data_IF_667055235671
#
_entry.id   IF_667055235671
#
_cell.length_a   1.000
_cell.length_b   1.000
_cell.length_c   1.000
_cell.angle_alpha   90.00
_cell.angle_beta   90.00
_cell.angle_gamma   90.00
#
_symmetry.space_group_name_H-M   'P 1'
#
loop_
_entity.id
_entity.type
_entity.pdbx_description
1 polymer ?
#
# COMPACT_ATOMS: atom_id res chain seq x y z
N UNK A 1 -2.53 -13.17 9.80
CA UNK A 1 -1.22 -13.69 9.63
C UNK A 1 -0.40 -12.85 10.54
N UNK A 2 0.84 -13.80 10.37
CA UNK A 2 2.25 -13.31 10.98
C UNK A 2 3.16 -12.78 9.94
N UNK A 3 3.66 -12.06 10.68
CA UNK A 3 4.78 -10.82 9.72
C UNK A 3 5.54 -11.87 8.93
N UNK A 4 6.60 -13.20 9.07
CA UNK A 4 6.98 -14.03 8.13
C UNK A 4 6.46 -14.54 6.88
N UNK A 5 5.38 -14.79 7.42
CA UNK A 5 4.39 -15.45 6.42
C UNK A 5 4.06 -14.27 5.33
N UNK A 6 3.45 -12.81 5.57
CA UNK A 6 2.94 -12.09 4.42
C UNK A 6 4.34 -11.70 3.85
N UNK A 7 5.56 -11.59 4.09
CA UNK A 7 6.36 -11.76 3.46
C UNK A 7 6.97 -12.52 2.48
N UNK A 8 6.86 -13.38 3.10
CA UNK A 8 7.66 -15.08 2.40
C UNK A 8 6.27 -15.19 0.82
N UNK A 9 5.08 -15.34 1.50
CA UNK A 9 4.13 -15.64 0.57
C UNK A 9 3.28 -14.35 -0.61
N UNK A 10 3.64 -13.38 -0.18
CA UNK A 10 3.40 -12.35 -1.26
C UNK A 10 4.17 -12.39 -3.11
N UNK A 11 3.17 -12.23 -3.77
CA UNK A 11 3.38 -12.47 -5.09
C UNK A 11 3.33 -11.32 -5.76
N UNK A 12 3.34 -10.90 -7.05
CA UNK A 12 2.77 -9.73 -7.74
C UNK A 12 1.70 -10.18 -8.38
N UNK A 13 0.74 -9.81 -8.42
CA UNK A 13 -1.20 -9.71 -8.94
C UNK A 13 -0.79 -8.80 -10.45
N UNK A 14 -1.24 -9.84 -11.37
CA UNK A 14 -1.89 -8.65 -12.77
C UNK A 14 -2.91 -9.03 -13.32
N UNK A 15 -3.98 -9.80 -12.39
CA UNK A 15 -5.06 -9.85 -12.80
C UNK A 15 -5.92 -9.39 -12.03
N UNK A 16 -7.34 -8.44 -11.70
CA UNK A 16 -7.72 -7.89 -10.67
C UNK A 16 -9.45 -7.90 -10.78
N UNK A 17 -9.99 -8.17 -9.88
CA UNK A 17 -11.59 -8.40 -10.03
C UNK A 17 -11.97 -7.16 -10.16
N UNK A 18 -13.30 -6.71 -10.62
CA UNK A 18 -13.65 -5.56 -10.93
C UNK A 18 -14.13 -4.74 -9.38
N UNK A 19 -14.64 -3.40 -9.30
CA UNK A 19 -14.39 -2.51 -7.87
C UNK A 19 -13.66 -1.79 -7.17
N UNK A 20 -13.99 -1.40 -6.79
CA UNK A 20 -13.05 -0.24 -5.93
C UNK A 20 -12.37 -0.80 -4.75
N UNK A 21 -11.18 -0.65 -4.43
CA UNK A 21 -10.95 -0.17 -2.88
C UNK A 21 -11.65 0.56 -1.72
N UNK A 22 -12.39 0.11 -0.84
CA UNK A 22 -12.80 0.98 0.09
C UNK A 22 -11.35 2.11 0.28
N UNK A 23 -12.03 2.98 1.05
CA UNK A 23 -10.81 4.48 1.56
C UNK A 23 -10.21 4.07 2.75
N UNK A 24 -10.82 3.44 3.53
CA UNK A 24 -10.30 3.26 5.22
C UNK A 24 -9.17 2.02 4.72
N UNK A 25 -9.66 1.43 3.86
CA UNK A 25 -8.76 0.15 3.59
C UNK A 25 -7.62 0.39 3.30
N UNK A 26 -7.32 1.56 2.07
CA UNK A 26 -6.29 2.30 1.41
C UNK A 26 -5.69 3.13 2.55
N UNK A 27 -6.24 4.12 2.92
CA UNK A 27 -5.76 4.82 4.22
C UNK A 27 -4.66 3.91 5.39
N UNK A 28 -5.42 3.10 5.87
CA UNK A 28 -4.54 1.73 6.42
C UNK A 28 -2.93 1.60 6.21
N UNK A 29 -3.78 1.26 4.92
CA UNK A 29 -2.97 0.50 4.18
C UNK A 29 -1.49 1.78 4.15
N UNK A 30 -1.77 2.95 3.37
CA UNK A 30 -0.85 4.13 3.06
C UNK A 30 -0.04 4.53 4.77
N UNK A 31 -0.97 4.60 5.56
CA UNK A 31 -0.42 4.83 6.98
C UNK A 31 0.47 3.83 7.49
N UNK A 32 0.40 2.53 7.42
CA UNK A 32 1.27 1.82 7.48
C UNK A 32 2.79 1.59 6.62
N UNK A 33 2.57 2.11 5.32
CA UNK A 33 3.77 2.08 4.49
C UNK A 33 4.54 3.61 5.03
N UNK A 34 3.83 4.88 5.60
CA UNK A 34 4.65 5.61 5.81
C UNK A 34 5.55 5.48 6.90
N UNK A 35 5.58 4.38 7.68
CA UNK A 35 6.13 4.10 8.75
C UNK A 35 7.50 3.56 8.47
N UNK A 36 8.18 3.80 6.89
CA UNK A 36 9.23 2.73 6.95
C UNK A 36 10.13 4.09 6.97
N UNK A 37 11.50 3.85 7.58
CA UNK A 37 11.98 4.57 7.74
C UNK A 37 12.64 5.16 6.31
N UNK A 38 13.31 6.83 7.04
CA UNK A 38 13.81 7.79 6.00
C UNK A 38 14.95 7.91 6.12
N UNK A 39 15.91 8.53 5.31
CA UNK A 39 17.03 9.05 5.99
C UNK A 39 16.89 10.86 6.61
N UNK A 40 17.72 10.35 7.82
CA UNK A 40 17.15 11.78 8.65
C UNK A 40 15.88 11.94 8.63
N UNK A 41 15.11 10.68 9.02
CA UNK A 41 13.23 10.54 9.00
C UNK A 41 12.61 12.32 8.39
N UNK A 42 13.33 12.69 6.51
CA UNK A 42 12.45 13.43 6.07
C UNK A 42 11.31 13.09 5.44
N UNK A 43 10.92 11.84 5.44
CA UNK A 43 10.07 11.14 5.32
C UNK A 43 9.15 12.15 3.98
N UNK A 44 9.87 11.78 2.77
CA UNK A 44 9.77 12.52 1.80
C UNK A 44 8.47 11.48 0.76
N UNK A 45 8.06 10.85 1.26
CA UNK A 45 6.85 10.14 0.34
C UNK A 45 5.66 11.24 0.00
N UNK A 46 5.19 11.17 -1.17
CA UNK A 46 3.94 11.85 -1.58
C UNK A 46 3.81 10.53 -2.56
N UNK A 47 2.43 10.53 -1.61
CA UNK A 47 1.46 9.14 -2.02
C UNK A 47 0.20 9.67 -2.95
N UNK A 48 -0.16 9.34 -4.54
CA UNK A 48 -1.30 9.68 -4.92
C UNK A 48 -2.29 8.95 -5.24
N UNK A 49 -3.75 8.70 -4.68
CA UNK A 49 -4.52 7.49 -5.02
C UNK A 49 -5.05 7.68 -6.66
N UNK A 50 -4.88 7.36 -7.51
CA UNK A 50 -5.60 7.24 -8.84
C UNK A 50 -6.80 6.12 -8.79
N UNK A 51 -8.09 6.96 -9.50
CA UNK A 51 -9.03 6.51 -9.42
C UNK A 51 -9.95 6.73 -10.77
N UNK A 52 -10.11 7.17 -11.57
CA UNK A 52 -10.35 7.73 -12.86
C UNK A 52 -9.94 7.39 -13.65
N UNK A 53 -10.02 6.68 -14.65
CA UNK A 53 -9.67 5.95 -16.06
C UNK A 53 -8.87 7.02 -17.02
N UNK A 54 -9.25 8.36 -16.97
CA UNK A 54 -9.07 8.89 -18.26
C UNK A 54 -9.86 8.79 -19.31
#
# INVERSE_FOLDING_TARGET
MELYEAITTRRSVRSFQEGQVADATLEKLLRSSMLGPSAANQQPWKLIVVRDRG
#
